data_IF_283967536983
#
_entry.id   IF_283967536983
#
_cell.length_a   1.000
_cell.length_b   1.000
_cell.length_c   1.000
_cell.angle_alpha   90.00
_cell.angle_beta   90.00
_cell.angle_gamma   90.00
#
_symmetry.space_group_name_H-M   'P 1'
#
loop_
_entity.id
_entity.type
_entity.pdbx_description
1 polymer ?
#
# COMPACT_ATOMS: atom_id res chain seq x y z
N UNK A 1 22.29 -23.91 12.27
CA UNK A 1 20.68 -23.52 13.33
C UNK A 1 20.46 -22.47 13.50
N UNK A 2 19.58 -21.77 13.41
CA UNK A 2 19.08 -20.40 13.51
C UNK A 2 18.76 -20.18 15.07
N UNK A 3 19.11 -18.88 15.32
CA UNK A 3 18.58 -18.48 17.09
C UNK A 3 17.31 -18.01 17.17
N UNK A 4 16.66 -18.13 17.86
CA UNK A 4 15.35 -17.64 18.36
C UNK A 4 15.13 -15.98 17.50
N UNK A 5 16.15 -15.29 17.91
CA UNK A 5 16.38 -14.02 17.40
C UNK A 5 16.32 -14.10 15.94
N UNK A 6 16.79 -14.90 15.19
CA UNK A 6 16.82 -14.62 13.79
C UNK A 6 15.84 -15.20 13.13
N UNK A 7 14.83 -16.49 13.83
CA UNK A 7 13.37 -16.66 13.47
C UNK A 7 12.35 -15.56 13.59
N UNK A 8 12.55 -14.91 14.81
CA UNK A 8 11.76 -13.90 14.80
C UNK A 8 12.07 -12.46 14.12
N UNK A 9 12.96 -12.06 14.04
CA UNK A 9 13.45 -11.71 12.87
C UNK A 9 12.84 -11.70 11.20
N UNK A 10 12.97 -13.46 11.09
CA UNK A 10 12.46 -14.02 9.95
C UNK A 10 11.03 -13.87 9.28
N UNK A 11 9.82 -13.82 10.80
CA UNK A 11 8.89 -14.26 11.00
C UNK A 11 8.08 -12.10 10.86
N UNK A 12 8.68 -11.48 11.17
CA UNK A 12 8.62 -9.94 10.94
C UNK A 12 8.69 -9.68 9.84
N UNK A 13 10.04 -10.05 9.05
CA UNK A 13 10.34 -9.52 7.80
C UNK A 13 9.16 -10.17 6.94
N UNK A 14 8.57 -11.25 7.18
CA UNK A 14 7.83 -12.17 6.07
C UNK A 14 6.27 -11.58 6.19
N UNK A 15 6.30 -10.82 7.53
CA UNK A 15 4.74 -10.01 7.81
C UNK A 15 4.80 -8.64 6.94
N UNK A 16 5.87 -8.19 6.81
CA UNK A 16 6.10 -6.68 6.26
C UNK A 16 5.86 -7.10 4.49
N UNK A 17 6.42 -7.95 4.09
CA UNK A 17 6.44 -8.11 2.92
C UNK A 17 4.97 -8.90 2.11
N UNK A 18 4.29 -9.77 2.85
CA UNK A 18 3.04 -10.19 2.70
C UNK A 18 2.38 -8.36 2.50
N UNK A 19 1.95 -7.68 4.01
CA UNK A 19 1.68 -6.05 4.05
C UNK A 19 1.78 -5.39 2.55
N UNK A 20 2.85 -5.59 2.80
CA UNK A 20 3.22 -4.55 1.12
C UNK A 20 2.49 -5.00 0.11
N UNK A 21 2.81 -6.57 -0.25
CA UNK A 21 1.91 -7.27 -1.54
C UNK A 21 0.70 -6.67 -1.47
N UNK A 22 -0.06 -7.09 -0.16
CA UNK A 22 -1.10 -6.82 0.02
C UNK A 22 -2.08 -5.76 -0.83
N UNK A 23 -1.21 -4.72 0.37
CA UNK A 23 -1.14 -2.77 -0.18
C UNK A 23 -1.14 -2.67 -1.27
N UNK A 24 -0.09 -2.69 -2.31
CA UNK A 24 0.44 -2.75 -3.52
C UNK A 24 -0.73 -3.07 -4.04
N UNK A 25 -1.25 -4.10 -4.21
CA UNK A 25 -2.24 -4.83 -5.17
C UNK A 25 -3.51 -3.59 -5.15
N UNK A 26 -4.12 -3.88 -3.70
CA UNK A 26 -5.24 -2.79 -3.26
C UNK A 26 -5.09 -1.67 -4.22
N UNK A 27 -4.13 -0.73 -3.93
CA UNK A 27 -4.13 0.23 -4.56
C UNK A 27 -3.84 0.33 -6.20
N UNK A 28 -3.75 -1.17 -6.93
CA UNK A 28 -3.87 -1.12 -8.26
C UNK A 28 -4.89 -1.03 -8.72
N UNK A 29 -5.82 -2.29 -7.93
CA UNK A 29 -7.39 -2.35 -8.14
C UNK A 29 -8.21 -1.54 -7.73
N UNK A 30 -7.97 -0.59 -7.02
CA UNK A 30 -8.72 0.42 -6.86
C UNK A 30 -8.71 1.45 -7.77
N UNK A 31 -7.62 1.80 -7.91
CA UNK A 31 -7.48 2.72 -8.84
C UNK A 31 -7.89 2.12 -10.42
N UNK A 32 -7.66 0.66 -10.98
CA UNK A 32 -8.37 0.25 -12.18
C UNK A 32 -9.76 0.36 -11.74
N UNK A 33 -10.64 0.04 -11.07
CA UNK A 33 -12.08 0.18 -10.52
C UNK A 33 -12.34 1.96 -11.09
N UNK A 34 -11.63 2.79 -10.56
CA UNK A 34 -12.21 4.09 -10.68
C UNK A 34 -11.48 4.48 -12.20
N UNK A 35 -10.83 3.58 -13.39
CA UNK A 35 -11.35 3.96 -14.18
C UNK A 35 -9.31 5.52 -14.46
N UNK A 36 -8.74 5.20 -13.11
CA UNK A 36 -7.61 6.26 -13.23
C UNK A 36 -6.70 5.99 -13.66
N UNK A 37 -5.37 6.83 -14.32
CA UNK A 37 -4.05 6.42 -14.47
C UNK A 37 -3.15 7.12 -13.37
N UNK A 38 -2.02 6.45 -13.02
CA UNK A 38 -1.18 6.90 -12.23
C UNK A 38 -0.81 8.06 -12.26
N UNK A 39 -1.00 8.87 -13.30
CA UNK A 39 -1.02 10.35 -13.30
C UNK A 39 -1.73 11.11 -12.77
N UNK A 40 -3.11 10.29 -13.12
CA UNK A 40 -4.48 11.00 -12.92
C UNK A 40 -4.40 11.21 -11.19
N UNK A 41 -4.26 9.95 -10.88
CA UNK A 41 -4.11 10.07 -9.16
C UNK A 41 -3.12 10.89 -8.17
N UNK A 42 -1.73 10.54 -9.30
CA UNK A 42 -0.82 11.40 -8.33
C UNK A 42 -0.86 13.11 -8.58
N UNK A 43 -1.62 13.13 -9.57
CA UNK A 43 -1.68 14.72 -9.59
C UNK A 43 -2.98 15.13 -8.58
N UNK A 44 -4.37 14.28 -8.24
CA UNK A 44 -4.76 14.75 -7.50
C UNK A 44 -4.47 14.42 -6.19
N UNK A 45 -3.52 13.52 -5.82
CA UNK A 45 -2.86 13.30 -4.70
C UNK A 45 -1.99 14.66 -4.21
N UNK A 46 -1.69 15.10 -5.37
CA UNK A 46 -0.28 16.26 -4.80
C UNK A 46 0.81 15.64 -4.92
N UNK A 47 1.10 14.65 -5.41
CA UNK A 47 2.54 13.80 -4.88
C UNK A 47 2.77 13.41 -6.80
N UNK A 48 4.56 13.26 -6.69
CA UNK A 48 5.24 12.77 -8.06
C UNK A 48 4.55 11.54 -8.28
N UNK A 49 4.48 11.49 -9.82
CA UNK A 49 3.88 9.93 -10.55
C UNK A 49 4.97 9.15 -10.23
N UNK A 50 5.84 9.32 -9.85
CA UNK A 50 7.05 8.52 -9.75
C UNK A 50 7.24 7.90 -7.92
N UNK A 51 6.21 8.40 -7.06
CA UNK A 51 5.87 8.38 -5.65
C UNK A 51 5.20 7.59 -5.74
N UNK A 52 4.02 8.01 -6.60
CA UNK A 52 2.89 6.68 -6.60
C UNK A 52 2.76 5.98 -6.74
N UNK A 53 3.88 5.31 -8.36
CA UNK A 53 4.11 4.11 -8.92
C UNK A 53 4.50 3.20 -7.45
N UNK A 54 6.02 3.93 -6.98
CA UNK A 54 6.66 3.14 -6.00
C UNK A 54 5.70 2.59 -5.11
N UNK A 55 4.53 3.29 -4.61
CA UNK A 55 3.57 2.68 -3.50
C UNK A 55 2.81 1.49 -4.58
N UNK A 56 2.17 1.48 -5.50
CA UNK A 56 1.93 0.63 -6.26
C UNK A 56 2.49 -1.08 -6.32
N UNK A 57 4.20 -0.67 -6.70
CA UNK A 57 5.29 -1.42 -6.77
C UNK A 57 5.95 -2.42 -5.49
N UNK A 58 5.37 -1.55 -4.55
CA UNK A 58 5.86 -1.74 -3.11
C UNK A 58 7.20 -1.55 -2.65
N UNK A 59 7.87 -0.82 -3.23
CA UNK A 59 8.92 -0.35 -3.34
C UNK A 59 8.86 1.01 -2.24
N UNK A 60 7.89 1.76 -1.77
CA UNK A 60 8.04 2.57 -0.79
C UNK A 60 6.41 2.60 0.15
N UNK A 61 6.34 3.47 1.20
CA UNK A 61 5.60 2.89 1.80
C UNK A 61 5.06 4.51 2.14
N UNK A 62 3.78 5.00 2.02
CA UNK A 62 2.91 5.95 2.08
C UNK A 62 3.31 6.84 3.36
N UNK A 63 3.68 7.89 3.61
CA UNK A 63 3.24 8.10 5.04
C UNK A 63 2.02 8.27 5.35
N UNK A 64 1.71 8.27 7.06
CA UNK A 64 0.03 8.16 7.49
C UNK A 64 -0.82 9.30 6.91
N UNK A 65 -0.57 10.52 6.93
CA UNK A 65 -1.10 11.94 5.72
C UNK A 65 -1.18 11.10 4.48
N UNK A 66 0.19 10.69 3.46
CA UNK A 66 -0.54 10.16 2.13
C UNK A 66 -1.70 8.58 2.65
N UNK A 67 -1.87 8.08 3.67
CA UNK A 67 -2.75 7.30 3.46
C UNK A 67 -4.16 7.97 3.77
N UNK A 68 -4.37 9.02 4.55
CA UNK A 68 -5.58 9.53 4.92
C UNK A 68 -6.05 10.39 3.46
N UNK A 69 -4.92 11.31 2.11
CA UNK A 69 -5.15 11.37 1.41
C UNK A 69 -5.64 10.37 0.32
N UNK A 70 -4.90 9.53 0.30
CA UNK A 70 -5.53 8.14 -0.41
C UNK A 70 -7.38 7.73 -0.64
N UNK A 71 -7.20 8.13 0.71
CA UNK A 71 -8.81 7.59 1.40
C UNK A 71 -9.41 8.91 1.12
N UNK A 72 -9.34 10.15 0.79
CA UNK A 72 -9.81 11.26 0.57
C UNK A 72 -10.03 10.82 -1.06
N UNK A 73 -8.97 10.75 -1.73
CA UNK A 73 -8.98 11.45 -3.12
C UNK A 73 -9.84 9.44 -4.10
N UNK A 74 -9.94 8.80 -3.47
CA UNK A 74 -10.58 7.21 -4.06
C UNK A 74 -11.91 7.10 -3.24
N UNK A 75 -12.07 8.11 -2.17
CA UNK A 75 -13.51 8.05 -1.43
C UNK A 75 -14.00 6.61 -1.14
N UNK A 76 -12.97 6.05 -0.54
CA UNK A 76 -12.55 4.79 0.55
C UNK A 76 -12.50 4.83 1.98
N UNK A 77 -13.16 4.12 2.75
CA UNK A 77 -12.61 4.02 3.92
C UNK A 77 -11.43 2.77 4.22
N UNK A 78 -10.28 3.19 5.45
CA UNK A 78 -9.28 2.01 5.92
C UNK A 78 -9.38 0.94 5.47
N UNK A 79 -10.24 0.42 5.82
CA UNK A 79 -10.83 -1.38 5.96
C UNK A 79 -11.17 -1.88 3.80
N UNK A 80 -11.33 -0.73 3.65
CA UNK A 80 -10.98 -0.63 1.85
C UNK A 80 -9.48 -1.18 1.57
N UNK A 81 -8.55 -0.10 1.90
CA UNK A 81 -7.56 0.36 1.51
C UNK A 81 -6.66 -1.00 2.23
N UNK A 82 -6.95 -1.51 3.47
CA UNK A 82 -5.95 -2.16 4.08
C UNK A 82 -6.07 -3.96 3.93
N UNK A 83 -7.59 -3.83 4.09
CA UNK A 83 -7.77 -5.10 3.25
C UNK A 83 -7.42 -5.90 4.87
N UNK A 84 -8.12 -5.70 6.03
CA UNK A 84 -7.76 -5.91 7.37
C UNK A 84 -8.37 -7.51 7.28
N UNK A 85 -8.96 -7.64 6.88
CA UNK A 85 -9.82 -9.54 7.10
C UNK A 85 -8.58 -10.22 6.16
N UNK A 86 -8.25 -9.85 4.97
CA UNK A 86 -7.01 -10.66 4.56
C UNK A 86 -5.85 -10.46 5.49
N UNK A 87 -5.28 -9.41 6.03
CA UNK A 87 -4.31 -9.83 6.64
C UNK A 87 -4.32 -10.30 7.72
N UNK A 88 -5.05 -10.80 8.36
CA UNK A 88 -5.54 -11.08 9.78
C UNK A 88 -6.19 -12.32 9.75
#
# INVERSE_FOLDING_TARGET
MKTLAQLMEEEHQNRIELFKSIFSEKLRNIRAEKNYSQKTVAKKLGVPVSTYANWEQGRREPSIYDIFNLMWVYDIEANELFNIDEIL
#
